data_IF_678933102761
#
_entry.id   IF_678933102761
#
_cell.length_a   1.000
_cell.length_b   1.000
_cell.length_c   1.000
_cell.angle_alpha   90.00
_cell.angle_beta   90.00
_cell.angle_gamma   90.00
#
_symmetry.space_group_name_H-M   'P 1'
#
loop_
_entity.id
_entity.type
_entity.pdbx_description
1 polymer ?
#
# COMPACT_ATOMS: atom_id res chain seq x y z
N UNK A 1 -21.79 -20.52 52.52
CA UNK A 1 -22.52 -20.03 52.80
C UNK A 1 -21.26 -18.51 53.53
N UNK A 2 -22.02 -17.65 53.69
CA UNK A 2 -21.42 -16.30 54.34
C UNK A 2 -20.47 -15.51 52.80
N UNK A 3 -20.88 -14.20 51.73
CA UNK A 3 -21.90 -13.50 52.30
C UNK A 3 -21.09 -12.44 52.22
N UNK A 4 -21.89 -10.98 51.57
CA UNK A 4 -21.26 -9.42 51.57
C UNK A 4 -21.08 -9.04 50.29
N UNK A 5 -21.43 -8.03 49.63
CA UNK A 5 -22.70 -7.21 49.82
C UNK A 5 -22.49 -5.68 49.55
N UNK A 6 -22.98 -5.31 48.49
CA UNK A 6 -23.01 -3.76 48.31
C UNK A 6 -22.05 -3.38 47.51
N UNK A 7 -22.29 -2.19 46.61
CA UNK A 7 -23.55 -1.41 45.95
C UNK A 7 -23.05 -0.13 45.35
N UNK A 8 -23.89 0.45 44.33
CA UNK A 8 -24.63 1.33 43.77
C UNK A 8 -24.08 2.42 43.50
N UNK A 9 -23.96 2.60 41.69
CA UNK A 9 -24.20 3.85 41.41
C UNK A 9 -24.02 5.05 41.61
N UNK A 10 -23.50 6.00 40.20
CA UNK A 10 -24.03 7.31 39.87
C UNK A 10 -23.08 7.65 38.77
N UNK A 11 -23.77 7.54 37.83
CA UNK A 11 -24.35 8.55 36.77
C UNK A 11 -23.81 10.31 36.84
N UNK A 12 -23.09 10.75 35.96
CA UNK A 12 -23.13 11.94 35.63
C UNK A 12 -23.59 12.48 33.92
N UNK A 13 -24.91 13.41 33.87
CA UNK A 13 -24.80 13.16 32.36
C UNK A 13 -25.54 14.81 32.67
N UNK A 14 -25.05 15.85 31.58
CA UNK A 14 -25.56 16.77 30.88
C UNK A 14 -24.63 17.40 30.50
N UNK A 15 -24.52 18.58 29.42
CA UNK A 15 -25.65 18.45 28.57
C UNK A 15 -25.20 19.14 26.70
N UNK A 16 -26.05 19.03 26.13
CA UNK A 16 -25.69 19.58 24.82
C UNK A 16 -25.70 21.60 24.55
N UNK A 17 -25.34 22.29 23.78
CA UNK A 17 -25.57 23.54 23.12
C UNK A 17 -25.10 24.28 21.85
N UNK A 18 -25.28 24.45 21.07
CA UNK A 18 -25.15 24.76 19.35
C UNK A 18 -24.36 26.36 19.96
N UNK A 19 -23.19 27.10 19.02
CA UNK A 19 -23.36 27.98 18.26
C UNK A 19 -23.06 28.35 17.04
N UNK A 20 -23.49 29.03 16.16
CA UNK A 20 -23.32 28.85 14.37
C UNK A 20 -21.57 29.73 14.39
N UNK A 21 -21.30 30.09 13.37
CA UNK A 21 -20.42 31.57 12.44
C UNK A 21 -19.76 30.47 10.95
N UNK A 22 -20.35 31.05 10.16
CA UNK A 22 -19.31 31.44 8.91
C UNK A 22 -19.40 32.42 8.16
N UNK A 23 -17.96 32.40 8.25
CA UNK A 23 -17.56 33.95 7.47
C UNK A 23 -17.22 33.69 5.48
N UNK A 24 -17.99 34.58 5.11
CA UNK A 24 -17.72 34.62 3.55
C UNK A 24 -16.92 35.63 3.42
N UNK A 25 -15.79 34.83 2.45
CA UNK A 25 -14.31 35.52 1.97
C UNK A 25 -14.54 35.44 0.30
N UNK A 26 -14.90 36.45 -0.14
CA UNK A 26 -14.78 36.73 -1.62
C UNK A 26 -13.03 36.76 -2.17
N UNK A 27 -12.51 36.07 -2.91
CA UNK A 27 -11.17 36.47 -2.95
C UNK A 27 -11.45 36.61 -4.89
N UNK A 28 -11.04 37.63 -5.79
CA UNK A 28 -11.18 37.65 -6.97
C UNK A 28 -9.65 36.91 -7.41
N UNK A 29 -9.91 36.65 -8.85
CA UNK A 29 -9.08 36.14 -9.58
C UNK A 29 -8.06 37.21 -10.69
N UNK A 30 -6.91 36.70 -10.42
CA UNK A 30 -6.18 37.77 -11.15
C UNK A 30 -4.94 36.71 -12.00
N UNK A 31 -5.50 35.79 -13.06
CA UNK A 31 -5.08 35.88 -14.37
C UNK A 31 -3.65 36.80 -14.58
N UNK A 32 -2.15 35.85 -14.90
CA UNK A 32 -1.84 36.68 -15.26
C UNK A 32 -1.05 35.11 -16.74
N UNK A 33 -1.03 35.42 -17.04
CA UNK A 33 -0.45 34.84 -18.49
C UNK A 33 0.98 35.33 -18.85
N UNK A 34 1.79 33.80 -19.19
CA UNK A 34 3.47 34.34 -19.15
C UNK A 34 3.36 33.53 -20.39
N UNK A 35 3.50 33.82 -21.48
CA UNK A 35 4.23 33.02 -23.11
C UNK A 35 6.07 32.87 -22.64
N UNK A 36 6.51 32.17 -22.95
CA UNK A 36 7.65 31.85 -23.13
C UNK A 36 8.43 31.11 -23.89
N UNK A 37 8.36 30.86 -24.84
CA UNK A 37 9.17 29.94 -25.82
C UNK A 37 10.87 30.17 -25.74
N UNK A 38 11.65 29.37 -25.87
CA UNK A 38 12.69 29.16 -26.48
C UNK A 38 13.46 28.42 -26.03
N UNK A 39 13.95 26.85 -26.75
CA UNK A 39 15.18 27.03 -28.32
C UNK A 39 16.20 26.43 -26.72
N UNK A 40 16.06 24.80 -27.64
CA UNK A 40 16.95 24.12 -27.23
C UNK A 40 18.51 24.45 -28.16
N UNK A 41 19.98 25.02 -27.20
CA UNK A 41 20.98 25.56 -28.06
C UNK A 41 22.49 24.59 -27.72
N UNK A 42 22.64 23.84 -27.96
CA UNK A 42 23.67 22.78 -27.41
C UNK A 42 25.24 23.83 -27.95
N UNK A 43 26.22 23.92 -26.58
CA UNK A 43 27.20 23.93 -27.39
C UNK A 43 28.39 23.60 -26.01
N UNK A 44 29.78 23.00 -26.10
CA UNK A 44 29.99 22.67 -25.01
C UNK A 44 31.20 23.42 -24.40
N UNK A 45 31.92 22.90 -23.34
CA UNK A 45 33.66 23.14 -23.22
C UNK A 45 34.13 23.86 -22.30
N UNK A 46 34.66 23.76 -21.14
CA UNK A 46 35.15 24.90 -20.39
C UNK A 46 35.78 24.86 -18.86
N UNK A 47 37.02 24.25 -18.82
CA UNK A 47 37.09 24.22 -17.17
C UNK A 47 36.53 25.87 -16.52
N UNK A 48 36.42 25.71 -15.42
CA UNK A 48 36.77 27.46 -14.54
C UNK A 48 35.98 27.25 -12.95
N UNK A 49 37.71 27.38 -12.56
CA UNK A 49 37.75 27.53 -11.41
C UNK A 49 36.81 28.18 -10.72
N UNK A 50 36.10 27.81 -9.23
CA UNK A 50 35.58 28.96 -8.19
C UNK A 50 36.23 28.77 -7.07
N UNK A 51 36.25 30.54 -6.79
CA UNK A 51 36.79 30.74 -5.65
C UNK A 51 35.45 31.54 -4.83
N UNK A 52 35.36 30.80 -3.40
CA UNK A 52 34.61 31.64 -2.74
C UNK A 52 34.64 33.23 -2.37
N UNK A 53 34.32 34.09 -1.94
CA UNK A 53 34.26 35.09 -0.80
C UNK A 53 33.27 34.73 -0.21
N UNK A 54 34.11 34.84 1.36
CA UNK A 54 33.01 34.51 2.58
C UNK A 54 31.94 35.76 2.92
N UNK A 55 30.90 36.04 3.38
CA UNK A 55 29.79 36.79 3.87
C UNK A 55 28.65 36.78 4.50
N UNK A 56 28.54 37.23 6.12
CA UNK A 56 27.57 36.65 6.47
C UNK A 56 26.33 36.83 6.12
N UNK A 57 24.98 36.51 6.79
CA UNK A 57 24.04 36.81 7.52
C UNK A 57 22.93 35.63 7.80
N UNK A 58 22.67 35.73 9.25
CA UNK A 58 21.33 34.90 9.41
C UNK A 58 20.20 35.15 9.07
N UNK A 59 18.88 34.46 8.73
CA UNK A 59 18.02 34.91 9.64
C UNK A 59 17.29 33.83 10.03
N UNK A 60 16.37 33.84 11.36
CA UNK A 60 16.26 33.36 12.43
C UNK A 60 15.15 31.99 11.99
N UNK A 61 15.54 31.38 12.54
CA UNK A 61 13.78 30.24 12.34
C UNK A 61 12.45 30.92 13.95
N UNK A 62 12.05 31.02 12.80
CA UNK A 62 10.61 31.11 13.89
C UNK A 62 9.82 30.08 13.35
N UNK A 63 9.21 29.27 14.39
CA UNK A 63 8.75 27.97 14.09
C UNK A 63 7.41 28.07 12.93
N UNK A 64 7.39 27.09 12.30
CA UNK A 64 5.84 26.95 11.71
C UNK A 64 5.38 25.88 12.44
N UNK A 65 3.85 26.39 13.07
CA UNK A 65 2.91 25.82 13.93
C UNK A 65 2.38 25.16 12.51
N UNK A 66 2.46 23.82 13.25
CA UNK A 66 1.28 22.78 12.04
C UNK A 66 -0.46 22.67 12.26
N UNK A 67 -0.77 23.53 11.56
CA UNK A 67 -2.39 23.40 11.10
C UNK A 67 -2.77 22.65 10.24
N UNK A 68 -3.40 22.28 10.31
CA UNK A 68 -4.42 21.49 9.78
C UNK A 68 -5.12 21.08 8.44
N UNK A 69 -4.75 20.05 8.02
CA UNK A 69 -5.81 18.97 6.99
C UNK A 69 -6.34 19.62 5.72
N UNK A 70 -5.61 18.95 4.83
CA UNK A 70 -6.23 19.02 3.54
C UNK A 70 -6.68 17.47 3.43
N UNK A 71 -8.10 17.49 3.40
CA UNK A 71 -8.52 16.28 2.85
C UNK A 71 -8.39 16.19 1.05
N UNK A 72 -8.33 15.20 0.33
CA UNK A 72 -8.43 15.32 -0.83
C UNK A 72 -10.02 15.71 -1.50
N UNK A 73 -10.25 16.96 -1.98
CA UNK A 73 -11.15 17.33 -2.99
C UNK A 73 -11.63 16.04 -3.97
N UNK A 74 -12.58 15.11 -3.55
CA UNK A 74 -13.01 14.59 -5.24
C UNK A 74 -13.90 15.84 -5.93
N UNK A 75 -13.59 15.99 -6.38
CA UNK A 75 -13.99 16.89 -7.95
C UNK A 75 -14.91 16.42 -8.35
N UNK A 76 -15.98 16.43 -8.62
CA UNK A 76 -17.29 16.21 -9.02
C UNK A 76 -17.61 16.52 -10.70
N UNK A 77 -17.50 16.42 -11.54
CA UNK A 77 -18.38 17.17 -12.43
C UNK A 77 -16.91 17.81 -13.57
N UNK A 78 -16.58 16.80 -14.40
CA UNK A 78 -16.06 17.14 -15.63
C UNK A 78 -16.07 16.05 -16.78
N UNK A 79 -16.29 16.17 -18.04
CA UNK A 79 -16.93 14.67 -19.21
C UNK A 79 -15.27 14.16 -19.60
N UNK A 80 -15.52 13.49 -18.91
CA UNK A 80 -14.25 12.34 -19.69
C UNK A 80 -14.80 11.82 -21.03
N UNK A 81 -14.50 12.31 -21.79
CA UNK A 81 -14.93 11.28 -22.99
C UNK A 81 -14.20 10.48 -22.84
N UNK A 82 -14.46 9.27 -22.80
CA UNK A 82 -13.50 8.07 -23.21
C UNK A 82 -13.58 7.77 -24.76
N UNK A 83 -12.08 7.52 -25.40
CA UNK A 83 -11.94 7.22 -26.62
C UNK A 83 -12.45 5.57 -26.29
N UNK A 84 -13.56 5.20 -26.72
CA UNK A 84 -13.93 3.77 -26.45
C UNK A 84 -13.15 2.96 -27.92
N UNK A 85 -12.09 2.38 -27.51
CA UNK A 85 -11.69 1.23 -28.20
C UNK A 85 -13.03 0.09 -28.12
N UNK A 86 -13.53 -0.02 -29.46
CA UNK A 86 -15.03 -0.81 -28.73
C UNK A 86 -14.89 -1.92 -28.96
N UNK A 87 -14.49 -2.64 -27.46
CA UNK A 87 -15.02 -4.17 -27.08
C UNK A 87 -16.62 -4.74 -27.25
N UNK A 88 -16.79 -5.23 -28.33
CA UNK A 88 -17.87 -5.63 -28.66
C UNK A 88 -18.19 -6.23 -27.49
N UNK A 89 -19.30 -6.80 -26.84
CA UNK A 89 -19.91 -7.19 -26.52
C UNK A 89 -20.99 -8.37 -27.46
N UNK A 90 -20.47 -9.48 -27.12
CA UNK A 90 -21.68 -10.50 -28.03
C UNK A 90 -23.32 -9.95 -28.37
N UNK A 91 -23.13 -9.17 -29.61
CA UNK A 91 -24.11 -9.27 -30.08
C UNK A 91 -25.11 -10.73 -30.12
N UNK A 92 -26.08 -11.03 -29.09
CA UNK A 92 -27.01 -11.96 -29.18
C UNK A 92 -27.97 -11.89 -29.91
N UNK A 93 -27.83 -12.43 -30.32
CA UNK A 93 -28.87 -12.57 -32.00
C UNK A 93 -30.26 -12.80 -31.46
N UNK A 94 -31.33 -12.42 -31.36
CA UNK A 94 -32.45 -12.93 -30.57
C UNK A 94 -33.66 -13.57 -31.78
N UNK A 95 -34.12 -14.25 -32.29
CA UNK A 95 -34.98 -15.06 -33.28
C UNK A 95 -36.10 -14.80 -32.06
N UNK A 96 -37.40 -14.01 -32.23
CA UNK A 96 -38.71 -14.22 -32.10
C UNK A 96 -39.31 -15.08 -33.02
N UNK A 97 -39.94 -16.25 -32.56
CA UNK A 97 -40.90 -17.20 -32.93
C UNK A 97 -42.36 -16.97 -32.43
N UNK A 98 -43.19 -15.93 -33.16
CA UNK A 98 -44.84 -16.18 -32.12
C UNK A 98 -45.59 -17.13 -32.72
N UNK A 99 -45.88 -17.62 -31.71
CA UNK A 99 -47.04 -19.05 -32.21
C UNK A 99 -48.38 -18.05 -31.58
N UNK A 100 -49.60 -18.60 -31.96
CA UNK A 100 -50.58 -17.72 -31.54
C UNK A 100 -50.96 -17.85 -29.98
N UNK A 101 -51.70 -17.08 -29.76
CA UNK A 101 -51.88 -16.95 -28.27
C UNK A 101 -53.40 -17.99 -28.05
N UNK A 102 -53.64 -18.59 -27.16
CA UNK A 102 -54.96 -19.55 -26.52
C UNK A 102 -55.11 -18.48 -25.04
N UNK A 103 -56.16 -17.91 -25.04
CA UNK A 103 -56.49 -17.01 -23.93
C UNK A 103 -57.82 -18.03 -23.52
N UNK A 104 -57.26 -18.98 -22.57
CA UNK A 104 -57.97 -20.28 -21.90
C UNK A 104 -57.69 -20.32 -20.73
N UNK A 105 -58.15 -19.83 -19.87
CA UNK A 105 -57.42 -19.49 -17.80
C UNK A 105 -57.38 -21.01 -17.56
N UNK A 106 -56.43 -21.00 -16.50
CA UNK A 106 -56.26 -21.84 -15.82
C UNK A 106 -54.76 -21.76 -14.34
N UNK A 107 -55.21 -20.79 -13.10
CA UNK A 107 -54.15 -19.75 -12.22
C UNK A 107 -52.65 -20.81 -11.54
N UNK A 108 -52.14 -20.53 -11.57
CA UNK A 108 -50.72 -21.04 -10.26
C UNK A 108 -49.35 -21.28 -10.96
N UNK A 109 -48.93 -20.98 -12.49
CA UNK A 109 -47.54 -21.17 -12.38
C UNK A 109 -47.02 -19.90 -12.47
N UNK A 110 -46.18 -19.97 -11.81
CA UNK A 110 -45.35 -18.69 -11.41
C UNK A 110 -44.19 -18.17 -12.31
N UNK A 111 -44.35 -19.10 -13.38
CA UNK A 111 -43.57 -18.79 -14.73
C UNK A 111 -44.50 -18.12 -15.84
N UNK A 112 -43.97 -17.38 -16.34
CA UNK A 112 -44.68 -16.35 -17.22
C UNK A 112 -45.14 -17.48 -18.50
N UNK A 113 -46.19 -17.47 -19.09
CA UNK A 113 -46.90 -18.83 -20.36
C UNK A 113 -46.87 -17.57 -21.52
N UNK A 114 -46.15 -17.17 -21.90
CA UNK A 114 -46.21 -16.18 -23.35
C UNK A 114 -46.41 -16.56 -24.56
N UNK A 115 -46.39 -17.99 -24.50
CA UNK A 115 -45.91 -18.90 -26.09
C UNK A 115 -44.74 -18.48 -26.55
N UNK A 116 -43.99 -17.67 -25.81
CA UNK A 116 -42.60 -16.82 -26.83
C UNK A 116 -42.05 -18.14 -26.00
N UNK A 117 -40.90 -18.97 -27.33
CA UNK A 117 -39.83 -19.28 -27.20
C UNK A 117 -38.82 -18.91 -27.26
N UNK A 118 -37.72 -18.55 -26.43
CA UNK A 118 -36.37 -17.98 -26.66
C UNK A 118 -35.76 -19.06 -27.33
N UNK A 119 -34.98 -18.65 -28.07
CA UNK A 119 -33.45 -19.66 -28.30
C UNK A 119 -32.20 -18.19 -28.38
N UNK A 120 -31.08 -18.68 -27.25
CA UNK A 120 -30.09 -17.74 -27.09
C UNK A 120 -28.94 -18.69 -27.83
N UNK A 121 -28.43 -17.65 -28.66
CA UNK A 121 -27.38 -18.28 -29.64
C UNK A 121 -27.56 -19.45 -30.30
N UNK A 122 -29.29 -19.78 -30.78
CA UNK A 122 -29.81 -20.62 -31.44
C UNK A 122 -30.25 -22.18 -31.11
N UNK A 123 -30.05 -22.12 -29.42
CA UNK A 123 -30.26 -23.48 -28.94
C UNK A 123 -31.46 -22.73 -27.81
N UNK A 124 -32.06 -23.74 -27.35
CA UNK A 124 -33.42 -22.98 -26.61
C UNK A 124 -32.66 -23.00 -25.28
N UNK A 125 -33.65 -22.37 -24.26
CA UNK A 125 -33.21 -21.62 -22.93
C UNK A 125 -32.72 -22.54 -21.92
N UNK A 126 -33.08 -23.99 -22.00
CA UNK A 126 -32.58 -24.68 -20.78
C UNK A 126 -31.07 -25.30 -21.22
N UNK A 127 -30.94 -25.41 -22.47
CA UNK A 127 -29.65 -25.86 -22.77
C UNK A 127 -28.72 -24.75 -22.91
N UNK A 128 -28.98 -23.39 -23.13
CA UNK A 128 -28.13 -22.45 -23.03
C UNK A 128 -27.51 -22.21 -21.71
N UNK A 129 -28.84 -22.00 -20.61
CA UNK A 129 -27.94 -22.37 -19.04
C UNK A 129 -27.39 -23.51 -18.51
N UNK A 130 -27.51 -24.40 -19.24
CA UNK A 130 -26.49 -25.68 -18.74
C UNK A 130 -25.35 -25.19 -19.64
N UNK A 131 -25.25 -24.64 -20.94
CA UNK A 131 -23.97 -24.18 -21.72
C UNK A 131 -22.75 -23.48 -21.32
N UNK A 132 -23.99 -22.37 -20.91
CA UNK A 132 -23.23 -21.09 -20.71
C UNK A 132 -23.11 -20.59 -19.23
N UNK A 133 -23.95 -21.17 -18.57
CA UNK A 133 -24.30 -20.58 -17.10
C UNK A 133 -25.81 -20.00 -16.28
N UNK A 134 -25.66 -20.16 -15.64
CA UNK A 134 -26.84 -19.93 -14.70
C UNK A 134 -27.03 -18.51 -14.83
N UNK A 135 -25.82 -17.42 -14.76
CA UNK A 135 -25.92 -16.02 -14.89
C UNK A 135 -27.32 -15.58 -15.74
N UNK A 136 -27.41 -16.77 -17.09
CA UNK A 136 -29.06 -15.88 -17.65
C UNK A 136 -29.99 -15.78 -17.46
N UNK A 137 -30.18 -16.12 -16.10
CA UNK A 137 -31.14 -16.29 -15.05
C UNK A 137 -31.66 -15.30 -14.86
N UNK A 138 -30.67 -13.78 -14.50
CA UNK A 138 -30.68 -12.44 -14.29
C UNK A 138 -31.87 -11.62 -15.66
N UNK A 139 -31.13 -12.61 -16.46
CA UNK A 139 -32.00 -12.00 -17.75
C UNK A 139 -33.31 -12.31 -18.27
N UNK A 140 -33.27 -13.69 -18.21
CA UNK A 140 -33.84 -14.33 -19.31
C UNK A 140 -35.48 -15.21 -18.24
N UNK A 141 -35.27 -15.07 -16.55
CA UNK A 141 -36.09 -15.89 -16.09
C UNK A 141 -37.91 -15.50 -16.30
N UNK A 142 -37.81 -14.24 -16.57
CA UNK A 142 -39.11 -13.77 -16.64
C UNK A 142 -39.50 -13.78 -18.25
N UNK A 143 -39.11 -14.06 -19.24
CA UNK A 143 -39.20 -13.98 -20.61
C UNK A 143 -39.46 -14.90 -21.60
N UNK A 144 -39.59 -16.46 -20.64
CA UNK A 144 -40.01 -17.67 -21.59
C UNK A 144 -40.89 -18.81 -20.20
N UNK A 145 -41.54 -19.55 -20.77
CA UNK A 145 -41.70 -20.10 -19.55
C UNK A 145 -40.47 -21.05 -19.45
N UNK A 146 -39.80 -21.76 -20.54
CA UNK A 146 -38.66 -22.72 -20.24
C UNK A 146 -37.14 -22.11 -19.88
N UNK A 147 -37.25 -20.70 -19.87
CA UNK A 147 -36.31 -20.49 -18.77
C UNK A 147 -36.77 -20.37 -17.64
N UNK A 148 -37.86 -19.66 -17.31
CA UNK A 148 -38.22 -19.85 -15.96
C UNK A 148 -38.36 -20.68 -14.67
N UNK A 149 -38.60 -21.77 -15.54
CA UNK A 149 -39.24 -23.24 -15.39
C UNK A 149 -37.24 -23.60 -14.88
N UNK A 150 -36.36 -23.71 -15.62
CA UNK A 150 -35.07 -24.22 -15.22
C UNK A 150 -33.95 -23.21 -14.13
N UNK A 151 -34.67 -21.89 -14.18
CA UNK A 151 -34.28 -20.68 -13.54
C UNK A 151 -34.61 -20.89 -11.68
N UNK A 152 -35.94 -21.26 -11.91
CA UNK A 152 -36.45 -21.56 -10.46
C UNK A 152 -35.94 -22.62 -9.94
N UNK A 153 -35.16 -23.78 -10.59
CA UNK A 153 -34.80 -24.76 -10.25
C UNK A 153 -33.47 -24.47 -9.26
N UNK A 154 -32.16 -23.43 -9.86
CA UNK A 154 -31.12 -22.96 -9.52
C UNK A 154 -31.43 -21.92 -8.72
N UNK A 155 -32.66 -20.84 -8.42
CA UNK A 155 -32.82 -19.46 -7.65
C UNK A 155 -32.52 -20.43 -5.96
N UNK A 156 -31.26 -19.66 -5.67
CA UNK A 156 -31.14 -19.17 -4.33
C UNK A 156 -31.92 -18.33 -3.24
N UNK A 157 -33.03 -18.29 -3.07
CA UNK A 157 -33.77 -17.21 -2.04
C UNK A 157 -32.76 -16.45 -1.12
N UNK A 158 -31.84 -17.42 -0.26
CA UNK A 158 -31.56 -16.83 0.60
C UNK A 158 -30.03 -16.09 0.48
N UNK A 159 -29.64 -16.12 -0.74
CA UNK A 159 -28.98 -15.19 -1.41
C UNK A 159 -28.94 -14.10 -2.43
N UNK A 160 -29.62 -12.92 -1.35
CA UNK A 160 -30.24 -11.87 -2.33
C UNK A 160 -29.02 -11.21 -2.95
N UNK A 161 -29.67 -10.56 -4.07
CA UNK A 161 -28.80 -10.04 -5.52
C UNK A 161 -27.84 -11.21 -5.88
N UNK A 162 -27.60 -12.42 -5.40
CA UNK A 162 -26.82 -13.63 -5.89
C UNK A 162 -27.51 -14.70 -6.26
N UNK A 163 -28.64 -14.76 -6.20
CA UNK A 163 -30.11 -15.66 -6.41
C UNK A 163 -29.61 -17.01 -7.50
N UNK A 164 -28.92 -16.57 -8.52
CA UNK A 164 -28.33 -17.83 -9.33
C UNK A 164 -26.74 -17.87 -9.42
N UNK A 165 -25.88 -17.44 -8.56
CA UNK A 165 -24.31 -17.22 -8.09
C UNK A 165 -24.20 -16.08 -8.56
N UNK A 166 -23.01 -16.13 -9.55
CA UNK A 166 -22.11 -14.90 -10.39
C UNK A 166 -23.64 -14.58 -11.51
N UNK A 167 -22.86 -13.11 -12.09
CA UNK A 167 -24.22 -12.27 -12.84
C UNK A 167 -23.14 -12.03 -14.19
N UNK A 168 -21.91 -12.71 -14.37
CA UNK A 168 -21.01 -12.79 -15.73
C UNK A 168 -20.29 -14.17 -15.59
N UNK A 169 -20.35 -14.52 -17.11
CA UNK A 169 -19.28 -15.47 -17.13
C UNK A 169 -18.05 -15.56 -17.43
N UNK A 170 -17.59 -14.04 -17.45
CA UNK A 170 -16.15 -13.33 -17.27
C UNK A 170 -15.48 -13.53 -15.49
N UNK A 171 -16.11 -13.95 -14.51
CA UNK A 171 -15.94 -14.34 -13.22
C UNK A 171 -15.25 -15.89 -13.07
N UNK A 172 -15.30 -16.42 -14.08
CA UNK A 172 -14.63 -17.43 -13.89
C UNK A 172 -12.49 -17.14 -13.74
N UNK A 173 -12.73 -15.68 -14.21
CA UNK A 173 -11.17 -15.17 -14.55
C UNK A 173 -10.39 -14.61 -13.24
N UNK A 174 -11.50 -13.97 -12.98
CA UNK A 174 -11.05 -13.06 -11.97
C UNK A 174 -10.21 -13.82 -10.78
N UNK A 175 -8.70 -12.66 -10.69
CA UNK A 175 -8.32 -13.38 -9.44
C UNK A 175 -8.69 -12.47 -7.84
N UNK A 176 -7.87 -13.52 -7.03
CA UNK A 176 -8.45 -12.91 -5.42
C UNK A 176 -8.05 -11.53 -5.53
N UNK A 177 -7.06 -10.60 -5.92
CA UNK A 177 -7.51 -9.05 -5.32
C UNK A 177 -8.39 -8.38 -6.59
N UNK A 178 -8.99 -8.71 -7.87
CA UNK A 178 -9.69 -8.74 -8.30
C UNK A 178 -11.59 -7.95 -7.37
N UNK A 179 -11.58 -9.08 -6.40
CA UNK A 179 -12.31 -9.02 -5.71
C UNK A 179 -12.72 -7.72 -4.35
N UNK A 180 -11.48 -6.78 -4.30
CA UNK A 180 -11.84 -5.76 -3.57
C UNK A 180 -12.13 -4.68 -4.25
N UNK A 181 -12.34 -5.06 -5.71
CA UNK A 181 -13.28 -3.89 -6.69
C UNK A 181 -14.86 -4.15 -6.07
N UNK A 182 -15.74 -3.42 -5.86
CA UNK A 182 -17.23 -3.14 -5.55
C UNK A 182 -17.76 -4.01 -6.45
N UNK A 183 -17.62 -3.60 -8.05
CA UNK A 183 -18.44 -4.10 -9.25
C UNK A 183 -18.34 -5.18 -9.23
N UNK A 184 -16.62 -5.99 -8.96
CA UNK A 184 -16.86 -7.27 -9.22
C UNK A 184 -17.18 -8.33 -7.97
N UNK A 185 -17.21 -7.49 -6.58
CA UNK A 185 -17.78 -8.26 -5.77
C UNK A 185 -19.37 -8.68 -5.69
N UNK A 186 -19.78 -7.92 -6.33
CA UNK A 186 -21.35 -7.39 -6.38
C UNK A 186 -21.64 -8.59 -7.92
N UNK A 187 -20.97 -8.06 -8.91
CA UNK A 187 -21.40 -9.22 -9.91
C UNK A 187 -21.04 -10.55 -9.87
N UNK A 188 -19.91 -10.88 -9.38
CA UNK A 188 -19.49 -12.23 -9.05
C UNK A 188 -19.06 -12.53 -7.51
N UNK A 189 -20.38 -12.59 -7.05
CA UNK A 189 -20.14 -12.62 -5.76
C UNK A 189 -20.25 -14.29 -5.33
N UNK A 190 -20.28 -14.89 -6.15
CA UNK A 190 -19.83 -16.90 -5.77
C UNK A 190 -18.45 -16.98 -5.79
N UNK A 191 -18.21 -16.50 -7.07
CA UNK A 191 -16.15 -16.61 -6.97
C UNK A 191 -15.83 -15.97 -5.97
N UNK A 192 -16.28 -14.29 -5.76
CA UNK A 192 -15.58 -13.65 -4.58
C UNK A 192 -15.76 -14.43 -3.29
N UNK A 193 -16.77 -15.24 -2.75
CA UNK A 193 -16.85 -15.86 -1.43
C UNK A 193 -15.88 -16.86 -1.83
N UNK A 194 -15.74 -17.47 -3.38
CA UNK A 194 -15.08 -19.10 -3.22
C UNK A 194 -13.24 -18.46 -3.34
N UNK A 195 -12.84 -17.26 -3.09
CA UNK A 195 -11.56 -16.75 -3.55
C UNK A 195 -11.48 -16.05 -2.23
N UNK A 196 -12.31 -15.78 -0.94
CA UNK A 196 -12.10 -15.37 -0.31
C UNK A 196 -11.31 -16.35 1.31
N UNK A 197 -10.30 -15.78 1.83
CA UNK A 197 -9.59 -16.40 2.71
C UNK A 197 -10.28 -16.83 3.80
N UNK A 198 -10.62 -17.97 4.44
CA UNK A 198 -11.50 -18.03 5.45
C UNK A 198 -9.89 -17.66 7.27
N UNK A 199 -10.86 -16.32 7.85
CA UNK A 199 -10.08 -16.36 9.10
C UNK A 199 -8.88 -15.16 8.63
N UNK A 200 -8.83 -14.68 7.55
CA UNK A 200 -8.26 -13.87 7.04
C UNK A 200 -8.25 -12.38 7.61
N UNK A 201 -7.30 -11.61 7.57
CA UNK A 201 -7.33 -10.33 8.62
C UNK A 201 -8.20 -9.30 7.65
N UNK A 202 -8.76 -8.66 8.70
CA UNK A 202 -9.69 -7.59 8.25
C UNK A 202 -9.17 -6.30 7.17
N UNK A 203 -9.59 -6.22 5.84
CA UNK A 203 -8.53 -5.29 5.07
C UNK A 203 -8.17 -6.57 4.30
N UNK A 204 -7.21 -7.48 4.14
CA UNK A 204 -6.96 -8.56 3.83
C UNK A 204 -7.78 -10.02 3.37
N UNK A 205 -9.13 -9.67 3.21
CA UNK A 205 -9.83 -10.89 3.16
C UNK A 205 -9.64 -11.75 1.72
N UNK A 206 -8.90 -11.46 0.67
CA UNK A 206 -8.98 -11.76 -0.37
C UNK A 206 -6.95 -12.12 -0.81
N UNK A 207 -6.34 -11.76 0.59
CA UNK A 207 -4.82 -11.89 0.21
C UNK A 207 -4.30 -10.28 0.21
N UNK A 208 -3.78 -10.28 -0.54
CA UNK A 208 -3.09 -8.95 -1.27
C UNK A 208 -3.65 -8.17 -2.04
N UNK A 209 -3.92 -7.05 -2.31
CA UNK A 209 -4.97 -6.05 -2.62
C UNK A 209 -4.11 -5.83 -4.46
N UNK A 210 -2.73 -6.23 -4.45
CA UNK A 210 -2.28 -6.08 -6.22
C UNK A 210 -1.47 -7.22 -6.14
N UNK A 211 -1.67 -7.72 -7.38
CA UNK A 211 -0.33 -8.76 -7.30
C UNK A 211 1.06 -8.06 -7.55
N UNK A 212 1.39 -7.09 -7.47
CA UNK A 212 2.71 -6.50 -7.53
C UNK A 212 3.69 -6.58 -6.13
N UNK A 213 3.10 -7.72 -5.04
CA UNK A 213 4.07 -7.69 -3.95
C UNK A 213 5.08 -8.16 -3.71
N UNK A 214 5.68 -9.29 -5.20
CA UNK A 214 7.13 -9.47 -4.95
C UNK A 214 7.78 -8.34 -4.80
N UNK A 215 7.68 -7.47 -5.37
CA UNK A 215 9.03 -6.55 -5.05
C UNK A 215 9.40 -6.40 -3.12
N UNK A 216 8.03 -6.16 -2.65
CA UNK A 216 8.23 -6.19 -1.43
C UNK A 216 8.41 -6.76 -0.50
N UNK A 217 8.33 -8.31 -1.27
CA UNK A 217 9.07 -9.46 -0.56
C UNK A 217 10.09 -9.32 -0.59
N UNK A 218 10.90 -9.22 -2.08
CA UNK A 218 12.58 -9.01 -2.21
C UNK A 218 12.90 -7.59 -1.12
N UNK A 219 12.34 -6.93 -1.28
CA UNK A 219 12.70 -5.23 -0.19
C UNK A 219 11.78 -5.12 1.06
N UNK A 220 11.59 -6.08 2.33
CA UNK A 220 10.89 -5.95 3.23
C UNK A 220 11.01 -4.53 3.75
N UNK A 221 11.96 -3.73 3.59
CA UNK A 221 11.71 -2.34 3.80
C UNK A 221 10.60 -1.46 3.43
N UNK A 222 9.91 -2.11 2.34
CA UNK A 222 9.10 -0.91 1.58
C UNK A 222 7.92 -1.39 2.10
N UNK A 223 7.70 -2.13 3.63
CA UNK A 223 6.26 -2.31 4.07
C UNK A 223 6.20 -0.82 5.21
N UNK A 224 7.39 -0.33 5.23
CA UNK A 224 7.06 0.96 6.08
C UNK A 224 6.16 2.02 5.59
N UNK A 225 6.18 2.02 3.49
CA UNK A 225 5.44 2.87 3.25
C UNK A 225 3.51 2.23 3.34
N UNK A 226 2.83 2.74 4.18
CA UNK A 226 1.37 3.03 4.82
C UNK A 226 1.03 2.38 2.94
N UNK A 227 1.25 3.02 2.31
CA UNK A 227 0.29 2.56 0.43
C UNK A 227 0.70 0.80 -0.09
N UNK A 228 2.51 0.84 0.49
CA UNK A 228 2.50 -0.88 0.14
C UNK A 228 2.09 -1.44 1.40
N UNK A 229 1.98 -0.98 2.64
CA UNK A 229 1.22 -2.36 3.87
C UNK A 229 -0.04 -2.35 3.37
N UNK A 230 -0.84 -1.25 3.11
CA UNK A 230 -1.93 -1.61 2.46
C UNK A 230 -2.06 -2.70 1.11
N UNK A 231 -1.73 -2.37 0.48
CA UNK A 231 -1.83 -3.21 -1.15
C UNK A 231 -1.26 -4.59 -0.79
N UNK A 232 -0.27 -4.55 -0.06
CA UNK A 232 0.33 -5.99 0.29
C UNK A 232 0.44 -6.24 1.43
N UNK A 233 -0.92 -6.00 2.02
CA UNK A 233 -0.91 -6.55 3.58
C UNK A 233 -1.19 -8.09 3.98
N UNK A 234 -0.98 -8.95 3.23
CA UNK A 234 -0.92 -10.15 3.48
C UNK A 234 0.90 -10.67 3.25
N UNK A 235 1.11 -10.14 2.46
CA UNK A 235 2.66 -10.28 2.33
C UNK A 235 3.50 -9.30 3.43
N UNK A 236 3.11 -7.77 3.36
CA UNK A 236 3.70 -7.55 4.85
C UNK A 236 3.57 -8.40 6.13
N UNK A 237 2.06 -9.28 6.37
CA UNK A 237 2.20 -9.50 7.84
C UNK A 237 3.15 -10.80 7.78
N UNK A 238 3.27 -11.43 6.50
CA UNK A 238 3.94 -12.60 6.10
C UNK A 238 5.49 -12.47 6.97
N UNK A 239 6.16 -11.61 6.24
CA UNK A 239 7.34 -11.54 6.11
C UNK A 239 8.13 -10.43 7.66
N UNK A 240 6.93 -10.24 8.38
CA UNK A 240 6.74 -10.05 9.55
C UNK A 240 8.09 -10.67 10.56
N UNK A 241 9.30 -9.93 10.96
CA UNK A 241 10.59 -10.63 11.82
C UNK A 241 10.12 -10.41 12.95
N UNK A 242 9.36 -10.98 13.71
CA UNK A 242 9.31 -11.05 15.16
C UNK A 242 8.83 -9.93 15.84
N UNK A 243 8.39 -9.97 17.21
CA UNK A 243 7.88 -9.37 18.04
C UNK A 243 8.55 -7.35 17.87
N UNK A 244 9.43 -7.51 17.37
CA UNK A 244 10.28 -6.16 17.59
C UNK A 244 9.36 -4.93 17.30
N UNK A 245 8.16 -4.26 17.72
CA UNK A 245 7.68 -3.10 17.20
C UNK A 245 8.01 -1.98 16.43
N UNK A 246 9.15 -1.58 17.70
CA UNK A 246 10.29 -0.77 16.53
C UNK A 246 10.44 -1.40 14.93
N UNK A 247 10.83 -2.49 15.01
CA UNK A 247 11.60 -2.88 13.57
C UNK A 247 10.98 -4.38 13.20
N UNK A 248 9.22 -4.34 12.45
CA UNK A 248 8.84 -5.36 12.16
C UNK A 248 9.25 -5.70 11.28
N UNK A 249 9.48 -5.43 10.25
CA UNK A 249 10.32 -5.60 8.98
C UNK A 249 11.56 -5.57 8.42
N UNK A 250 12.58 -5.54 9.55
CA UNK A 250 13.87 -5.08 9.73
C UNK A 250 14.27 -3.92 9.05
N UNK A 251 15.51 -3.85 8.23
CA UNK A 251 16.17 -2.69 8.17
C UNK A 251 14.90 -1.36 6.83
N UNK A 252 14.62 -0.53 7.30
CA UNK A 252 13.84 0.23 6.15
C UNK A 252 14.14 0.73 5.07
N UNK A 253 15.72 0.71 4.91
CA UNK A 253 16.20 1.19 3.63
C UNK A 253 17.48 0.24 3.53
N UNK A 254 17.47 -1.19 2.97
CA UNK A 254 18.49 -1.97 2.80
C UNK A 254 19.76 -1.17 2.11
N UNK A 255 20.23 -0.11 1.49
CA UNK A 255 21.09 0.73 0.67
C UNK A 255 21.94 1.92 1.57
N UNK A 256 21.15 2.10 2.21
CA UNK A 256 21.40 3.18 3.67
C UNK A 256 21.88 2.55 4.83
N UNK A 257 21.03 1.26 4.93
CA UNK A 257 21.92 0.66 6.55
C UNK A 257 22.91 -0.55 6.05
N UNK A 258 23.79 -0.29 5.10
CA UNK A 258 24.72 -1.80 4.67
C UNK A 258 26.00 -0.90 5.97
N UNK A 259 26.21 -1.95 6.46
CA UNK A 259 26.91 -1.27 8.14
C UNK A 259 28.77 -1.84 7.30
N UNK A 260 29.23 -1.85 6.37
CA UNK A 260 30.61 -1.90 5.90
C UNK A 260 30.25 -1.25 4.39
N UNK A 261 31.33 -0.39 4.40
CA UNK A 261 31.58 -0.33 2.77
C UNK A 261 32.80 -1.00 2.59
N UNK A 262 33.25 -0.89 1.02
CA UNK A 262 33.92 -1.61 -0.43
C UNK A 262 35.10 -2.20 0.51
N UNK A 263 35.90 -1.47 1.42
CA UNK A 263 37.14 -1.54 1.81
C UNK A 263 36.63 -2.12 3.56
N UNK A 264 35.75 -2.74 3.82
CA UNK A 264 35.32 -3.14 5.03
C UNK A 264 35.30 -2.33 6.51
N UNK A 265 35.23 -0.93 6.27
CA UNK A 265 34.90 -0.11 7.11
C UNK A 265 33.10 0.21 7.59
N UNK A 266 33.11 0.57 8.76
CA UNK A 266 31.78 0.53 9.00
C UNK A 266 31.31 2.08 8.97
N UNK A 267 29.77 2.11 7.81
CA UNK A 267 29.75 3.07 7.44
C UNK A 267 28.52 3.76 7.58
N UNK A 268 27.58 2.69 8.86
CA UNK A 268 26.39 3.56 9.44
C UNK A 268 26.36 3.98 10.73
N UNK A 269 26.24 4.89 11.19
CA UNK A 269 26.10 5.56 12.83
C UNK A 269 25.06 5.08 13.37
N UNK A 270 25.00 3.99 13.91
CA UNK A 270 24.43 3.60 14.60
C UNK A 270 24.05 4.24 15.81
N UNK A 271 24.90 4.99 16.31
CA UNK A 271 24.75 5.94 17.46
C UNK A 271 24.17 7.33 17.13
N UNK A 272 23.74 7.13 16.22
CA UNK A 272 22.40 8.48 16.01
C UNK A 272 20.87 8.02 16.03
N UNK A 273 19.88 8.11 17.10
CA UNK A 273 18.91 7.42 17.36
C UNK A 273 18.02 7.53 15.99
N UNK A 274 18.00 8.40 14.71
CA UNK A 274 17.61 7.97 13.68
C UNK A 274 17.81 7.16 13.04
N UNK A 275 18.74 6.87 12.69
CA UNK A 275 19.80 5.65 12.21
C UNK A 275 19.74 4.77 12.32
N UNK A 276 19.51 4.39 14.01
CA UNK A 276 19.07 3.00 14.50
C UNK A 276 17.97 2.91 14.31
N UNK A 277 16.66 3.45 14.39
CA UNK A 277 15.43 3.70 14.03
C UNK A 277 15.30 2.87 12.88
N UNK A 278 15.88 3.06 11.79
CA UNK A 278 15.91 2.83 10.70
C UNK A 278 16.74 1.84 9.56
N UNK A 279 18.11 1.62 10.88
CA UNK A 279 18.86 0.60 10.26
C UNK A 279 18.94 -0.62 11.46
N UNK A 280 17.86 -0.56 12.39
CA UNK A 280 17.48 -1.88 13.53
C UNK A 280 18.35 -3.03 13.56
N UNK A 281 18.25 -3.87 12.48
CA UNK A 281 18.94 -5.09 11.93
C UNK A 281 20.13 -5.27 11.34
N UNK A 282 20.55 -3.88 10.72
CA UNK A 282 21.62 -4.08 10.60
C UNK A 282 23.13 -3.24 12.24
N UNK A 283 22.10 -2.47 12.78
CA UNK A 283 22.70 -2.12 13.99
C UNK A 283 22.50 -2.97 15.12
N UNK A 284 21.96 -4.06 15.32
CA UNK A 284 21.79 -5.19 16.06
C UNK A 284 23.02 -6.05 15.55
N UNK A 285 23.56 -6.31 14.50
CA UNK A 285 24.35 -7.20 13.82
C UNK A 285 25.49 -6.81 14.08
N UNK A 286 25.79 -5.32 14.29
CA UNK A 286 27.39 -4.39 14.36
C UNK A 286 27.58 -4.83 15.82
N UNK A 287 26.24 -4.68 16.66
CA UNK A 287 26.31 -4.80 18.18
C UNK A 287 26.89 -6.14 18.56
N UNK A 288 26.21 -7.28 17.92
CA UNK A 288 26.45 -8.94 17.80
C UNK A 288 28.24 -8.97 17.47
N UNK A 289 28.71 -8.07 16.10
CA UNK A 289 30.02 -8.45 16.11
C UNK A 289 31.06 -7.79 16.85
N UNK A 290 30.66 -6.38 17.47
CA UNK A 290 32.01 -6.23 18.20
C UNK A 290 32.18 -6.47 20.05
N UNK A 291 33.31 -6.84 20.53
CA UNK A 291 33.21 -7.64 21.74
C UNK A 291 32.11 -6.61 22.63
N UNK A 292 31.89 -6.92 23.43
CA UNK A 292 30.97 -6.39 24.66
C UNK A 292 31.99 -5.52 25.53
N UNK A 293 33.38 -6.46 25.12
CA UNK A 293 34.32 -5.74 26.53
C UNK A 293 34.90 -4.19 26.02
N UNK A 294 34.36 -3.73 24.92
CA UNK A 294 35.37 -2.02 24.51
C UNK A 294 34.28 -0.96 24.94
N UNK A 295 34.35 -0.14 26.03
CA UNK A 295 33.11 0.81 26.38
C UNK A 295 33.10 1.74 25.76
N UNK A 296 31.56 2.20 25.45
CA UNK A 296 31.29 3.62 24.25
C UNK A 296 31.68 2.76 23.16
N UNK A 297 31.74 1.41 22.77
CA UNK A 297 32.13 1.43 21.55
C UNK A 297 30.90 0.33 21.18
N UNK A 298 29.51 0.40 21.19
CA UNK A 298 28.44 -0.33 21.42
C UNK A 298 28.22 -1.42 19.71
N UNK A 299 28.59 0.07 18.57
CA UNK A 299 28.21 -0.47 17.33
C UNK A 299 29.80 -0.41 16.59
N UNK A 300 30.68 -0.42 16.91
CA UNK A 300 32.18 -0.15 16.89
C UNK A 300 32.76 1.16 16.46
N UNK A 301 33.50 2.14 15.96
CA UNK A 301 34.13 2.92 15.56
C UNK A 301 32.89 3.90 15.31
N UNK A 302 33.17 4.98 15.59
CA UNK A 302 31.79 6.35 15.11
C UNK A 302 32.17 7.04 14.13
N UNK A 303 31.67 7.02 12.77
CA UNK A 303 32.01 7.54 12.00
C UNK A 303 32.17 8.69 11.64
N UNK A 304 33.72 9.16 11.64
CA UNK A 304 34.15 10.67 11.58
C UNK A 304 34.99 10.66 10.69
N UNK A 305 35.66 11.93 10.25
CA UNK A 305 36.29 12.16 9.46
C UNK A 305 37.76 13.07 9.95
N UNK A 306 38.73 12.45 9.67
CA UNK A 306 39.68 13.18 10.39
C UNK A 306 40.14 14.02 9.15
N UNK A 307 40.03 15.92 9.43
CA UNK A 307 40.93 16.65 8.19
C UNK A 307 42.33 16.72 8.52
N UNK A 308 43.00 16.29 7.84
CA UNK A 308 43.96 16.69 7.98
C UNK A 308 44.89 17.60 6.95
N UNK A 309 45.64 18.78 7.11
CA UNK A 309 46.33 19.61 6.22
C UNK A 309 46.71 18.82 5.56
N UNK A 310 47.34 17.63 5.66
CA UNK A 310 48.65 16.93 4.55
C UNK A 310 47.81 16.06 4.18
N UNK A 311 46.76 15.04 4.79
CA UNK A 311 46.01 13.80 3.85
C UNK A 311 44.51 14.06 3.96
N UNK A 312 44.64 14.87 3.68
CA UNK A 312 42.75 15.69 3.37
C UNK A 312 41.86 14.79 4.44
N UNK A 313 40.66 13.61 4.27
CA UNK A 313 39.57 13.31 5.12
C UNK A 313 39.97 12.00 5.22
N UNK A 314 40.82 11.57 6.36
CA UNK A 314 40.92 10.25 7.05
C UNK A 314 40.13 9.77 7.99
N UNK A 315 39.60 8.08 7.79
CA UNK A 315 38.82 7.92 8.46
C UNK A 315 39.63 6.79 9.92
N UNK A 316 39.51 6.53 10.75
CA UNK A 316 40.03 6.24 11.92
C UNK A 316 41.33 4.97 10.94
N UNK A 317 40.68 3.99 10.20
CA UNK A 317 41.83 3.10 10.10
C UNK A 317 43.25 3.65 9.31
N UNK A 318 42.94 4.90 8.33
CA UNK A 318 43.68 5.86 7.93
C UNK A 318 44.40 6.57 8.48
N UNK A 319 43.85 7.16 9.44
CA UNK A 319 44.46 8.49 10.58
C UNK A 319 45.40 6.97 11.32
N UNK A 320 45.03 6.22 12.07
CA UNK A 320 46.22 5.11 12.54
C UNK A 320 47.00 4.92 12.09
N UNK A 321 47.32 4.44 10.55
CA UNK A 321 48.28 4.26 8.98
C UNK A 321 49.00 5.02 9.14
N UNK A 322 48.85 6.70 9.47
CA UNK A 322 49.71 7.69 8.99
C UNK A 322 50.42 8.66 10.25
N UNK A 323 49.45 8.18 11.69
CA UNK A 323 50.30 9.03 12.79
C UNK A 323 49.91 8.37 14.11
N UNK A 324 50.02 6.90 13.94
CA UNK A 324 50.23 5.77 15.03
C UNK A 324 48.97 5.46 15.66
N UNK A 325 48.86 4.54 16.37
CA UNK A 325 48.27 4.16 17.28
C UNK A 325 48.49 4.71 18.54
N UNK A 326 49.78 5.22 19.01
CA UNK A 326 49.94 6.21 20.15
C UNK A 326 48.78 7.47 19.89
N UNK A 327 47.92 7.75 19.21
CA UNK A 327 46.93 9.18 18.94
C UNK A 327 45.80 8.24 20.11
N UNK A 328 45.39 7.04 19.98
CA UNK A 328 44.01 7.02 20.69
C UNK A 328 44.67 6.97 22.23
N UNK A 329 45.81 7.46 22.88
CA UNK A 329 45.69 7.93 24.08
C UNK A 329 45.69 9.08 24.43
N UNK A 330 46.70 9.61 23.12
CA UNK A 330 46.98 11.44 23.39
C UNK A 330 45.73 11.82 22.64
N UNK A 331 45.27 11.68 21.63
CA UNK A 331 44.41 12.29 21.55
C UNK A 331 42.76 11.51 21.79
N UNK A 332 42.08 12.21 22.64
CA UNK A 332 40.82 11.79 23.11
C UNK A 332 39.76 11.59 22.21
N UNK A 333 39.60 12.81 21.42
CA UNK A 333 38.44 12.32 20.30
C UNK A 333 39.01 11.31 19.33
N UNK A 334 40.33 10.79 19.18
CA UNK A 334 40.95 9.60 18.18
C UNK A 334 40.19 8.57 19.21
N UNK A 335 40.73 8.57 20.51
CA UNK A 335 39.98 7.22 21.66
C UNK A 335 38.66 7.18 21.45
N UNK A 336 38.16 8.48 21.48
CA UNK A 336 36.80 7.95 21.94
C UNK A 336 35.75 7.74 20.83
N UNK A 337 36.01 8.65 19.29
CA UNK A 337 35.65 8.22 17.80
C UNK A 337 36.32 6.52 17.20
N UNK A 338 37.32 6.63 17.08
CA UNK A 338 37.86 5.28 16.79
C UNK A 338 38.42 4.34 17.67
N UNK A 339 37.23 3.91 18.56
CA UNK A 339 37.84 2.83 19.57
C UNK A 339 38.05 1.37 19.32
N UNK A 340 36.96 0.78 18.49
CA UNK A 340 37.53 0.01 17.80
C UNK A 340 38.74 -0.42 17.01
N UNK A 341 38.80 0.20 16.48
CA UNK A 341 40.29 0.56 15.87
C UNK A 341 41.10 0.59 16.75
N UNK A 342 41.37 1.58 17.54
CA UNK A 342 41.89 1.55 18.30
C UNK A 342 42.45 0.09 19.30
N UNK A 343 41.70 -0.51 19.97
CA UNK A 343 41.32 -1.95 20.68
C UNK A 343 42.16 -2.53 19.81
N UNK A 344 42.17 -3.17 18.55
CA UNK A 344 42.69 -3.65 18.10
C UNK A 344 43.95 -3.20 17.54
N UNK A 345 44.61 -2.15 17.57
CA UNK A 345 46.20 -1.70 17.60
C UNK A 345 46.43 -2.07 19.02
N UNK A 346 45.91 -2.59 19.67
CA UNK A 346 46.72 -2.41 21.17
C UNK A 346 46.46 -3.50 21.54
N UNK A 347 46.24 -4.90 20.79
CA UNK A 347 45.86 -6.44 21.11
C UNK A 347 47.15 -6.67 20.28
N UNK A 348 47.84 -5.99 19.29
CA UNK A 348 48.56 -6.77 18.18
C UNK A 348 50.20 -6.14 18.26
#
# INVERSE_FOLDING_TARGET
MKGGGGGWTSLVQLPYSCISAVPIVQTSLHVAVYTGSQQLGNYGGGGGQTYYPSGQQRPAYTGLTYTNRQQPAYTAGGPFQPTYAGQQQPFYNYGYSQTGYDTSGYYDSECPNTGIRIQINGIPCNAAIDRYGSYLCYRHEYTSQECCQKCRTLKNAARIGCEYGDHSGRCAQLQSFDCYDLRNRQSCCETCERLRQPGARAGCEYGDMTPNCERVRQNPGLCYIPENRYLCCDTCSTIRVGDNSECPWGDQNQDLCQPFDQNGGIRINCYAPPIRRICCQSCQRLQEWIPAEIPGCEYGDRPVTFNTGTHRNLNCTSFMRYFGHEQCSVNQAVGTNCCYTCHRYSQG
#
